data_IF_723771850090
#
_entry.id   IF_723771850090
#
_cell.length_a   1.000
_cell.length_b   1.000
_cell.length_c   1.000
_cell.angle_alpha   90.00
_cell.angle_beta   90.00
_cell.angle_gamma   90.00
#
_symmetry.space_group_name_H-M   'P 1'
#
loop_
_entity.id
_entity.type
_entity.pdbx_description
1 polymer ?
#
# COMPACT_ATOMS: atom_id res chain seq x y z
N UNK A 1 -17.36 6.17 2.07
CA UNK A 1 -17.58 5.56 0.37
C UNK A 1 -15.88 5.82 0.26
N UNK A 2 -15.87 4.94 -0.80
CA UNK A 2 -14.72 5.09 -1.83
C UNK A 2 -14.82 6.26 -2.65
N UNK A 3 -13.18 6.88 -2.30
CA UNK A 3 -13.10 8.42 -3.54
C UNK A 3 -12.51 7.75 -4.42
N UNK A 4 -13.39 7.74 -5.65
CA UNK A 4 -12.80 7.62 -6.96
C UNK A 4 -11.91 8.69 -7.96
N UNK A 5 -10.45 8.42 -8.72
CA UNK A 5 -9.59 9.23 -9.48
C UNK A 5 -10.88 9.54 -10.30
N UNK A 6 -10.31 10.26 -11.21
CA UNK A 6 -10.73 10.87 -12.87
C UNK A 6 -10.97 9.05 -13.69
N UNK A 7 -11.93 9.55 -14.53
CA UNK A 7 -11.64 7.78 -15.15
C UNK A 7 -10.05 8.03 -16.42
N UNK A 8 -9.57 9.27 -17.21
CA UNK A 8 -8.55 9.46 -17.67
C UNK A 8 -7.32 9.02 -16.79
N UNK A 9 -7.22 9.03 -15.46
CA UNK A 9 -6.62 8.33 -14.33
C UNK A 9 -6.33 6.82 -14.54
N UNK A 10 -6.12 6.44 -15.89
CA UNK A 10 -5.53 5.06 -16.05
C UNK A 10 -4.46 4.19 -15.42
N UNK A 11 -4.52 3.20 -14.73
CA UNK A 11 -3.05 2.54 -14.14
C UNK A 11 -3.33 1.20 -15.44
N UNK A 12 -2.22 0.68 -15.60
CA UNK A 12 -1.70 -0.25 -16.41
C UNK A 12 -0.32 -1.18 -15.81
N UNK A 13 -0.72 -2.60 -16.39
CA UNK A 13 0.34 -3.67 -16.16
C UNK A 13 1.82 -3.50 -15.97
N UNK A 14 2.58 -2.75 -15.15
CA UNK A 14 4.51 -2.59 -15.18
C UNK A 14 4.17 -1.04 -14.45
N UNK A 15 2.94 -0.28 -14.65
CA UNK A 15 3.25 1.11 -14.01
C UNK A 15 3.85 0.86 -12.65
N UNK A 16 4.80 2.27 -12.21
CA UNK A 16 5.02 2.45 -11.21
C UNK A 16 4.41 3.16 -10.39
N UNK A 17 3.80 3.41 -9.46
CA UNK A 17 3.00 3.67 -8.37
C UNK A 17 3.50 4.02 -7.53
N UNK A 18 3.49 5.48 -6.48
CA UNK A 18 3.50 5.77 -5.39
C UNK A 18 2.02 6.58 -4.87
N UNK A 19 1.87 5.84 -3.71
CA UNK A 19 0.79 6.23 -2.93
C UNK A 19 0.89 6.44 -1.08
N UNK A 20 0.56 7.65 -0.70
CA UNK A 20 1.03 7.95 1.00
C UNK A 20 -0.33 8.09 1.53
N UNK A 21 -0.75 7.93 2.50
CA UNK A 21 -1.49 9.13 3.33
C UNK A 21 -0.91 10.45 4.01
N UNK A 22 -1.50 11.52 4.16
CA UNK A 22 -1.12 12.46 5.35
C UNK A 22 -1.99 13.18 5.90
N UNK A 23 -1.33 13.22 6.84
CA UNK A 23 -2.14 13.15 8.31
C UNK A 23 -1.88 15.12 7.93
N UNK A 24 -2.86 16.07 7.99
CA UNK A 24 -2.69 17.87 8.24
C UNK A 24 -2.69 18.10 9.24
N UNK A 25 -2.33 19.19 9.33
CA UNK A 25 -2.01 19.95 10.62
C UNK A 25 -3.66 20.48 10.93
N UNK A 26 -4.90 20.37 10.34
CA UNK A 26 -6.09 20.83 10.94
C UNK A 26 -6.52 19.20 11.52
N UNK A 27 -5.83 18.31 11.50
CA UNK A 27 -6.31 16.80 11.91
C UNK A 27 -7.48 15.99 10.80
N UNK A 28 -7.06 16.68 9.65
CA UNK A 28 -7.82 15.65 8.43
C UNK A 28 -6.68 14.75 8.27
N UNK A 29 -6.97 13.63 7.09
CA UNK A 29 -6.57 12.99 6.23
C UNK A 29 -6.96 13.79 5.20
N UNK A 30 -5.66 12.98 3.80
CA UNK A 30 -5.57 13.24 2.50
C UNK A 30 -4.95 12.03 1.71
N UNK A 31 -5.32 11.03 0.51
CA UNK A 31 -4.61 10.36 0.44
C UNK A 31 -4.33 10.91 -0.91
N UNK A 32 -2.88 10.48 -1.31
CA UNK A 32 -2.37 10.32 -2.86
C UNK A 32 -1.99 9.09 -3.26
N UNK A 33 -2.66 9.00 -4.69
CA UNK A 33 -1.96 8.31 -5.65
C UNK A 33 -0.94 9.27 -6.76
N UNK A 34 -0.04 8.39 -7.33
CA UNK A 34 0.92 8.74 -8.73
C UNK A 34 0.77 7.78 -9.79
N UNK A 35 0.60 8.16 -10.65
CA UNK A 35 1.61 6.95 -11.55
C UNK A 35 2.97 7.69 -11.94
N UNK A 36 4.10 7.31 -11.70
CA UNK A 36 5.16 8.11 -12.64
C UNK A 36 5.19 7.68 -13.76
N UNK A 37 5.05 6.55 -14.51
CA UNK A 37 4.45 5.95 -15.99
C UNK A 37 3.56 6.74 -16.52
N UNK A 38 2.59 7.23 -16.00
CA UNK A 38 1.91 7.43 -17.15
C UNK A 38 1.37 9.16 -17.01
N UNK A 39 2.06 9.45 -15.53
CA UNK A 39 2.01 11.30 -15.32
C UNK A 39 1.21 11.70 -15.06
N UNK A 40 0.38 10.63 -14.37
CA UNK A 40 -0.73 11.59 -13.82
C UNK A 40 -1.10 11.58 -11.78
N UNK A 41 -1.48 12.11 -10.82
CA UNK A 41 -1.49 12.55 -9.94
C UNK A 41 -2.85 12.78 -9.53
N UNK A 42 -3.77 11.88 -8.09
CA UNK A 42 -4.79 11.82 -7.99
C UNK A 42 -4.88 12.57 -6.13
N UNK A 43 -5.29 13.83 -5.55
CA UNK A 43 -5.45 13.95 -4.54
C UNK A 43 -6.99 13.95 -3.87
N UNK A 44 -7.32 12.97 -3.00
CA UNK A 44 -8.41 12.97 -2.25
C UNK A 44 -8.54 14.01 -1.17
N UNK A 45 -10.02 14.57 -1.77
CA UNK A 45 -10.74 15.43 -0.51
C UNK A 45 -9.99 14.62 1.00
N UNK A 46 -10.04 16.28 1.67
CA UNK A 46 -9.57 16.08 2.79
C UNK A 46 -10.40 15.42 3.76
N UNK A 47 -10.52 14.53 4.34
CA UNK A 47 -11.59 14.12 5.49
C UNK A 47 -10.69 13.72 6.82
N UNK A 48 -12.06 13.94 7.32
CA UNK A 48 -11.83 13.53 9.11
C UNK A 48 -12.07 12.18 9.24
N UNK A 49 -10.91 11.47 10.24
CA UNK A 49 -11.11 10.17 10.47
C UNK A 49 -11.15 10.26 11.68
N UNK A 50 -12.71 10.43 12.31
CA UNK A 50 -12.47 10.51 14.50
C UNK A 50 -11.94 9.00 14.62
N UNK A 51 -11.60 9.21 15.95
CA UNK A 51 -10.53 8.36 16.60
C UNK A 51 -9.01 7.91 15.81
N UNK A 52 -9.00 8.02 14.95
CA UNK A 52 -7.60 7.52 14.21
C UNK A 52 -6.37 7.86 15.37
N UNK A 53 -6.09 6.72 15.65
CA UNK A 53 -5.12 6.92 16.91
C UNK A 53 -3.66 6.96 16.23
N UNK A 54 -3.19 6.59 14.81
CA UNK A 54 -1.70 6.92 13.76
C UNK A 54 -1.04 5.96 14.88
N UNK A 55 -0.78 4.90 14.85
CA UNK A 55 -0.07 3.70 15.82
C UNK A 55 0.03 2.70 14.82
N UNK A 56 -0.46 2.70 13.64
CA UNK A 56 0.02 1.60 12.37
C UNK A 56 -0.50 1.65 11.10
N UNK A 57 0.61 1.47 10.18
CA UNK A 57 0.39 1.74 9.14
C UNK A 57 0.64 0.11 8.14
N UNK A 58 0.18 -0.18 6.95
CA UNK A 58 -0.10 -1.52 6.16
C UNK A 58 0.73 -0.93 4.79
N UNK A 59 1.17 -1.82 4.22
CA UNK A 59 1.65 -2.07 3.07
C UNK A 59 1.15 -3.49 2.48
N UNK A 60 -0.11 -4.06 1.65
CA UNK A 60 -0.36 -4.74 1.38
C UNK A 60 -1.14 -5.33 -0.15
N UNK A 61 -1.03 -6.23 -0.25
CA UNK A 61 -2.06 -7.00 -1.45
C UNK A 61 -3.40 -7.11 -1.07
N UNK A 62 -4.65 -7.27 -1.45
CA UNK A 62 -5.85 -6.76 -0.74
C UNK A 62 -6.69 -8.32 -2.03
N UNK A 63 -7.45 -8.61 -1.42
CA UNK A 63 -8.08 -9.42 -2.47
C UNK A 63 -9.74 -8.80 -2.22
N UNK A 64 -10.14 -8.73 -2.72
CA UNK A 64 -11.85 -7.57 -2.42
C UNK A 64 -12.76 -8.23 -2.61
N UNK A 65 -13.75 -8.03 -1.73
CA UNK A 65 -14.86 -8.52 -1.82
C UNK A 65 -16.19 -7.84 -2.59
N UNK A 66 -16.56 -8.63 -3.34
CA UNK A 66 -17.82 -7.97 -4.64
C UNK A 66 -19.21 -8.48 -3.51
N UNK A 67 -20.24 -7.90 -3.87
CA UNK A 67 -21.70 -8.30 -2.94
C UNK A 67 -21.35 -9.28 -2.09
N UNK A 68 -20.42 -9.44 -0.98
CA UNK A 68 -19.92 -9.69 0.25
C UNK A 68 -19.43 -10.87 -0.01
N UNK A 69 -18.86 -11.54 -1.37
CA UNK A 69 -18.23 -12.87 -1.63
C UNK A 69 -16.76 -12.63 -1.70
N UNK A 70 -15.75 -13.33 -1.67
CA UNK A 70 -14.36 -12.99 -2.01
C UNK A 70 -14.30 -13.09 -3.64
N UNK A 71 -13.70 -12.27 -4.19
CA UNK A 71 -13.43 -12.62 -5.58
C UNK A 71 -12.30 -13.60 -6.20
N UNK A 72 -12.47 -14.32 -6.82
CA UNK A 72 -10.74 -14.87 -7.31
C UNK A 72 -9.63 -13.44 -7.19
N UNK A 73 -8.40 -14.11 -6.42
CA UNK A 73 -7.01 -13.16 -7.09
C UNK A 73 -6.78 -13.24 -8.07
N UNK A 74 -6.66 -11.95 -8.63
CA UNK A 74 -5.86 -11.88 -9.75
C UNK A 74 -4.70 -12.47 -9.35
N UNK A 75 -3.77 -13.19 -10.78
CA UNK A 75 -2.60 -13.54 -10.92
C UNK A 75 -1.53 -12.39 -11.46
N UNK A 76 -1.43 -11.62 -9.95
CA UNK A 76 -0.43 -10.01 -10.61
C UNK A 76 1.14 -10.52 -10.40
N UNK A 77 1.55 -11.77 -10.61
CA UNK A 77 2.61 -11.71 -10.46
C UNK A 77 3.84 -11.70 -9.36
N UNK A 78 4.51 -10.44 -9.53
CA UNK A 78 5.04 -10.15 -8.11
C UNK A 78 4.68 -8.45 -8.42
N UNK A 79 4.92 -7.92 -6.81
CA UNK A 79 4.66 -6.77 -6.82
C UNK A 79 5.58 -6.28 -5.64
N UNK A 80 6.32 -5.04 -6.12
CA UNK A 80 7.26 -4.60 -5.28
C UNK A 80 7.51 -3.13 -4.91
N UNK A 81 8.07 -3.20 -3.24
CA UNK A 81 7.81 -2.04 -2.60
C UNK A 81 8.98 -1.62 -2.55
N UNK A 82 9.34 -0.25 -2.09
CA UNK A 82 10.25 0.16 -1.52
C UNK A 82 11.58 0.94 -2.51
N UNK A 83 12.23 1.56 -2.11
CA UNK A 83 13.13 2.27 -2.61
C UNK A 83 14.64 1.18 -3.67
N UNK A 84 14.35 0.06 -3.06
CA UNK A 84 15.58 -1.32 -3.55
C UNK A 84 14.90 -1.89 -4.85
N UNK A 85 13.67 -2.14 -4.89
CA UNK A 85 13.17 -2.50 -6.21
C UNK A 85 12.73 -0.98 -7.49
N UNK A 86 12.52 0.36 -6.47
CA UNK A 86 11.94 0.94 -7.50
C UNK A 86 12.59 2.08 -7.37
N UNK A 87 13.65 2.26 -7.01
CA UNK A 87 14.61 3.65 -7.04
C UNK A 87 13.89 4.72 -6.81
N UNK A 88 12.80 4.56 -6.21
CA UNK A 88 11.80 6.11 -5.32
C UNK A 88 12.36 5.80 -3.62
N UNK A 89 12.70 7.26 -3.65
CA UNK A 89 13.15 7.44 -1.77
C UNK A 89 12.05 7.36 -1.39
N UNK A 90 11.91 7.51 0.07
CA UNK A 90 11.42 7.66 1.37
C UNK A 90 9.83 6.89 0.98
N UNK A 91 9.70 5.80 0.34
CA UNK A 91 8.93 5.17 0.09
C UNK A 91 8.75 3.64 1.42
N UNK A 92 8.06 3.20 1.84
CA UNK A 92 7.91 1.89 2.41
C UNK A 92 8.45 2.84 4.42
N UNK A 93 7.90 4.09 4.73
CA UNK A 93 7.66 4.75 5.82
C UNK A 93 6.81 5.06 6.23
N UNK A 94 6.64 5.08 7.68
CA UNK A 94 5.28 5.77 7.87
C UNK A 94 5.79 6.24 9.37
N UNK A 95 4.93 7.44 9.95
CA UNK A 95 4.80 8.34 11.09
C UNK A 95 3.54 7.09 11.65
N UNK A 96 4.32 6.39 12.86
CA UNK A 96 3.84 5.41 13.87
C UNK A 96 3.79 6.15 15.00
N UNK A 97 2.77 6.25 16.25
CA UNK A 97 3.17 7.45 17.37
C UNK A 97 4.11 8.28 17.55
N UNK A 98 4.32 9.18 16.21
CA UNK A 98 5.20 10.34 16.08
C UNK A 98 6.58 9.87 15.62
N UNK A 99 6.42 8.86 15.28
CA UNK A 99 8.18 8.78 14.76
C UNK A 99 7.95 7.83 13.83
N UNK A 100 8.81 8.89 12.70
CA UNK A 100 9.05 8.32 11.26
C UNK A 100 10.21 7.92 10.89
N UNK A 101 9.88 6.69 10.30
CA UNK A 101 10.89 5.72 10.00
C UNK A 101 10.08 4.97 8.85
N UNK A 102 11.74 3.85 8.70
CA UNK A 102 11.28 2.64 7.53
C UNK A 102 10.66 1.46 8.54
N UNK A 103 9.93 0.81 7.17
CA UNK A 103 9.12 -0.83 8.22
C UNK A 103 10.15 -1.68 9.26
N UNK A 104 11.55 -1.47 8.92
CA UNK A 104 12.37 -2.08 10.13
C UNK A 104 12.68 -1.69 11.14
N UNK A 105 12.10 -0.28 11.15
CA UNK A 105 12.74 0.14 12.50
C UNK A 105 11.03 0.08 13.71
N UNK A 106 10.29 -1.02 13.06
CA UNK A 106 8.97 -0.85 14.47
C UNK A 106 9.00 -2.22 14.09
N UNK A 107 8.15 -2.91 15.23
CA UNK A 107 8.12 -4.35 15.73
C UNK A 107 6.58 -4.62 14.34
N UNK A 108 7.45 -4.92 13.02
CA UNK A 108 6.37 -5.58 11.97
C UNK A 108 5.63 -6.71 11.96
N UNK A 109 4.65 -7.25 11.23
CA UNK A 109 3.65 -8.71 11.11
C UNK A 109 3.87 -8.69 9.92
N UNK A 110 4.29 -9.98 9.36
CA UNK A 110 4.65 -10.33 7.99
C UNK A 110 3.48 -10.82 7.78
N UNK A 111 2.61 -10.61 6.74
CA UNK A 111 1.28 -11.38 6.49
C UNK A 111 1.01 -12.50 5.34
N UNK A 112 0.99 -13.59 5.31
CA UNK A 112 0.29 -14.15 3.98
C UNK A 112 -0.99 -14.48 3.70
N UNK A 113 -1.18 -14.41 2.58
CA UNK A 113 -2.76 -14.28 2.25
C UNK A 113 -3.04 -15.98 2.14
N UNK A 114 -3.91 -16.46 2.69
CA UNK A 114 -4.40 -18.26 2.28
C UNK A 114 -5.71 -18.41 1.84
N UNK A 115 -6.15 -19.18 0.96
CA UNK A 115 -7.40 -19.78 0.78
C UNK A 115 -8.42 -20.53 2.30
N UNK A 116 -9.27 -20.45 2.05
CA UNK A 116 -10.03 -21.40 3.35
C UNK A 116 -9.50 -22.80 3.70
N UNK A 117 -8.73 -23.26 2.63
CA UNK A 117 -8.62 -24.73 2.69
C UNK A 117 -6.75 -24.65 3.43
N UNK A 118 -6.36 -23.36 3.71
CA UNK A 118 -5.00 -22.73 3.87
C UNK A 118 -3.92 -22.87 2.95
N UNK A 119 -4.29 -23.31 1.57
CA UNK A 119 -3.39 -22.82 0.14
C UNK A 119 -2.98 -21.51 0.36
N UNK A 120 -1.86 -21.07 0.06
CA UNK A 120 -0.79 -19.65 -0.31
C UNK A 120 -1.85 -19.30 -1.51
N UNK A 121 -2.13 -18.22 -1.48
CA UNK A 121 -2.66 -17.22 -2.53
C UNK A 121 -1.63 -16.36 -2.62
N UNK A 122 -0.97 -15.66 -2.03
CA UNK A 122 -0.11 -14.56 -1.81
C UNK A 122 0.86 -14.66 -0.72
N UNK A 123 2.29 -14.01 -0.65
CA UNK A 123 3.20 -14.62 0.25
C UNK A 123 4.31 -13.40 -0.08
N UNK A 124 4.44 -12.33 0.83
CA UNK A 124 5.56 -11.56 1.10
C UNK A 124 6.84 -11.85 0.91
N UNK A 125 7.98 -11.20 0.88
CA UNK A 125 9.19 -11.90 0.89
C UNK A 125 9.58 -11.30 2.65
N UNK A 126 11.31 -11.73 3.12
CA UNK A 126 11.46 -11.02 4.18
C UNK A 126 11.88 -9.16 3.59
N UNK A 127 12.21 -8.31 4.57
CA UNK A 127 12.97 -7.05 4.28
C UNK A 127 14.03 -7.00 3.37
N UNK A 128 14.62 -5.97 2.64
CA UNK A 128 15.74 -5.84 2.21
C UNK A 128 16.85 -5.27 3.00
N UNK A 129 18.31 -5.49 3.44
CA UNK A 129 19.10 -5.85 3.85
C UNK A 129 19.16 -3.91 4.88
N UNK A 130 18.73 -3.28 4.10
CA UNK A 130 18.69 -1.60 4.98
C UNK A 130 16.74 -1.18 5.28
N UNK A 131 16.31 -2.92 5.27
CA UNK A 131 14.93 -2.35 5.68
C UNK A 131 13.72 -1.62 5.07
N UNK A 132 14.04 -1.35 3.97
CA UNK A 132 13.12 -0.31 3.35
C UNK A 132 12.48 -1.06 2.32
N UNK A 133 12.50 -1.96 1.90
CA UNK A 133 11.98 -2.57 0.61
C UNK A 133 11.72 -4.38 0.55
N UNK A 134 10.62 -4.73 0.13
CA UNK A 134 9.89 -5.90 -0.05
C UNK A 134 9.60 -6.37 -1.46
N UNK A 135 8.76 -7.46 -1.12
CA UNK A 135 7.89 -7.77 -2.60
C UNK A 135 6.83 -9.05 -2.03
N UNK A 136 5.50 -8.47 -2.88
CA UNK A 136 4.84 -9.97 -2.57
C UNK A 136 4.30 -10.55 -3.62
N UNK A 137 4.40 -11.90 -3.82
CA UNK A 137 4.45 -12.90 -4.52
C UNK A 137 3.05 -13.73 -5.02
N UNK A 138 2.54 -13.72 -5.83
CA UNK A 138 1.24 -14.28 -6.43
C UNK A 138 2.04 -16.32 -6.18
N UNK A 139 0.96 -16.51 -5.50
CA UNK A 139 1.43 -18.42 -5.54
C UNK A 139 1.65 -18.44 -4.23
#
# INVERSE_FOLDING_TARGET
PPVYAPSSDVVKPGDLIVAWVVYNSDGTFTTVIKDLTENWIFISPATVVSNAQRNSAEWIVERPAIGGSLTKLANFGTVYYGYDYTSISGTCYANVNGVYAPISSFNYVSITMVNYNGKVLASPSGLTSDGTSFYVQYG
#
